data_IF_215379112936
#
_entry.id   IF_215379112936
#
_cell.length_a   1.000
_cell.length_b   1.000
_cell.length_c   1.000
_cell.angle_alpha   90.00
_cell.angle_beta   90.00
_cell.angle_gamma   90.00
#
_symmetry.space_group_name_H-M   'P 1'
#
loop_
_entity.id
_entity.type
_entity.pdbx_description
1 polymer ?
#
# COMPACT_ATOMS: atom_id res chain seq x y z
N UNK A 1 -27.62 4.98 14.36
CA UNK A 1 -27.22 6.15 13.01
C UNK A 1 -25.86 5.87 12.52
N UNK A 2 -25.31 4.79 12.61
CA UNK A 2 -23.42 5.16 12.13
C UNK A 2 -23.59 4.33 10.45
N UNK A 3 -24.86 3.78 9.69
CA UNK A 3 -24.63 3.62 8.98
C UNK A 3 -24.73 4.65 7.69
N UNK A 4 -25.49 5.81 8.07
CA UNK A 4 -25.65 6.87 6.90
C UNK A 4 -24.20 7.75 6.71
N UNK A 5 -23.56 7.83 8.29
CA UNK A 5 -22.11 8.52 7.92
C UNK A 5 -20.93 7.74 7.70
N UNK A 6 -21.08 6.51 7.36
CA UNK A 6 -19.90 5.10 7.08
C UNK A 6 -20.29 5.26 5.35
N UNK A 7 -21.27 5.23 5.22
CA UNK A 7 -21.66 5.22 3.62
C UNK A 7 -21.71 6.77 2.72
N UNK A 8 -21.68 8.11 3.88
CA UNK A 8 -21.36 8.83 2.79
C UNK A 8 -19.98 9.16 2.97
N UNK A 9 -18.98 8.62 3.93
CA UNK A 9 -17.58 8.79 3.65
C UNK A 9 -17.17 7.55 2.51
N UNK A 10 -17.14 6.17 2.29
CA UNK A 10 -17.18 5.57 1.52
C UNK A 10 -17.41 6.31 0.22
N UNK A 11 -18.30 7.10 -0.34
CA UNK A 11 -18.60 7.87 -1.13
C UNK A 11 -17.50 8.91 -1.93
N UNK A 12 -17.11 9.78 -0.66
CA UNK A 12 -15.89 10.98 -0.65
C UNK A 12 -14.39 9.85 -1.09
N UNK A 13 -14.06 9.41 -0.22
CA UNK A 13 -12.87 8.76 -0.36
C UNK A 13 -13.12 7.92 -1.49
N UNK A 14 -13.93 7.45 -2.56
CA UNK A 14 -13.76 6.93 -3.51
C UNK A 14 -13.42 7.37 -4.74
N UNK A 15 -14.31 8.86 -4.23
CA UNK A 15 -14.35 10.20 -5.28
C UNK A 15 -12.76 10.67 -5.36
N UNK A 16 -11.99 10.73 -4.09
CA UNK A 16 -10.99 11.07 -3.88
C UNK A 16 -10.02 10.19 -4.97
N UNK A 17 -10.11 8.82 -4.76
CA UNK A 17 -8.98 8.00 -5.29
C UNK A 17 -9.39 8.08 -6.80
N UNK A 18 -10.25 8.68 -6.97
CA UNK A 18 -10.84 8.38 -8.74
C UNK A 18 -10.39 9.48 -9.16
N UNK A 19 -9.31 10.61 -8.92
CA UNK A 19 -8.59 11.54 -9.77
C UNK A 19 -7.54 11.36 -9.98
N UNK A 20 -7.00 11.74 -11.23
CA UNK A 20 -5.99 10.96 -12.35
C UNK A 20 -4.71 10.67 -11.32
N UNK A 21 -4.19 11.78 -10.58
CA UNK A 21 -2.74 11.23 -9.71
C UNK A 21 -3.17 10.47 -8.74
N UNK A 22 -3.87 9.89 -7.85
CA UNK A 22 -4.58 9.39 -6.75
C UNK A 22 -4.60 7.88 -7.80
N UNK A 23 -5.54 7.58 -8.85
CA UNK A 23 -5.25 6.29 -9.42
C UNK A 23 -4.18 6.17 -10.16
N UNK A 24 -3.25 6.85 -9.81
CA UNK A 24 -1.43 6.25 -10.53
C UNK A 24 -1.26 5.82 -8.99
N UNK A 25 -0.98 6.61 -8.18
CA UNK A 25 -0.47 6.21 -7.37
C UNK A 25 -0.99 4.84 -6.64
N UNK A 26 -2.43 4.47 -6.52
CA UNK A 26 -3.07 3.17 -6.44
C UNK A 26 -2.75 1.84 -7.41
N UNK A 27 -2.05 2.84 -8.44
CA UNK A 27 -1.71 1.64 -10.02
C UNK A 27 -0.33 1.17 -9.19
N UNK A 28 0.58 2.25 -8.94
CA UNK A 28 1.99 1.87 -8.96
C UNK A 28 1.75 1.01 -7.38
N UNK A 29 1.32 1.00 -6.20
CA UNK A 29 1.05 0.53 -4.76
C UNK A 29 0.78 -0.96 -5.40
N UNK A 30 -0.07 -1.32 -6.28
CA UNK A 30 -0.80 -2.36 -7.10
C UNK A 30 0.18 -3.01 -7.69
N UNK A 31 0.93 -2.67 -8.45
CA UNK A 31 2.25 -2.83 -9.38
C UNK A 31 3.43 -3.65 -8.22
N UNK A 32 3.68 -2.75 -7.24
CA UNK A 32 4.76 -3.37 -6.37
C UNK A 32 4.35 -4.65 -5.10
N UNK A 33 2.88 -4.91 -5.22
CA UNK A 33 1.95 -5.91 -4.08
C UNK A 33 1.95 -6.49 -5.02
N UNK A 34 1.88 -7.17 -6.23
CA UNK A 34 1.38 -7.76 -7.32
C UNK A 34 -0.03 -8.22 -6.94
N UNK A 35 -0.88 -7.04 -6.87
CA UNK A 35 -2.69 -6.96 -6.71
C UNK A 35 -3.15 -6.52 -7.73
N UNK A 36 -4.22 -6.41 -8.20
CA UNK A 36 -5.50 -5.89 -8.93
C UNK A 36 -5.48 -4.60 -8.04
N UNK A 37 -5.45 -3.42 -9.20
CA UNK A 37 -5.39 -1.67 -8.25
C UNK A 37 -7.13 -1.80 -7.86
N UNK A 38 -8.07 -2.46 -7.92
CA UNK A 38 -9.28 -2.63 -7.19
C UNK A 38 -8.68 -2.99 -5.84
N UNK A 39 -8.39 -3.70 -5.33
CA UNK A 39 -8.30 -4.58 -4.08
C UNK A 39 -7.71 -3.62 -3.48
N UNK A 40 -6.59 -3.19 -3.87
CA UNK A 40 -5.81 -1.56 -3.39
C UNK A 40 -6.61 -0.46 -3.01
N UNK A 41 -7.09 -0.19 -4.45
CA UNK A 41 -8.35 0.96 -3.75
C UNK A 41 -9.41 0.59 -2.51
N UNK A 42 -9.86 -0.38 -3.15
CA UNK A 42 -10.81 -1.23 -2.02
C UNK A 42 -10.11 -0.93 -0.31
N UNK A 43 -9.19 -1.75 -0.22
CA UNK A 43 -8.31 -1.88 1.26
C UNK A 43 -7.81 -0.03 1.79
N UNK A 44 -7.31 1.00 0.52
CA UNK A 44 -7.61 2.23 0.62
C UNK A 44 -8.74 3.30 1.51
N UNK A 45 -9.50 2.29 0.88
CA UNK A 45 -11.07 3.18 1.05
C UNK A 45 -11.78 2.32 2.55
N UNK A 46 -10.76 1.44 2.73
CA UNK A 46 -11.46 0.95 4.10
C UNK A 46 -10.90 1.26 5.32
N UNK A 47 -9.50 1.35 5.25
CA UNK A 47 -8.50 1.04 6.34
C UNK A 47 -8.13 2.73 6.49
N UNK A 48 -7.65 3.62 5.05
CA UNK A 48 -7.22 4.83 4.98
C UNK A 48 -8.18 6.23 6.09
N UNK A 49 -7.91 7.13 6.23
CA UNK A 49 -9.03 7.97 6.67
C UNK A 49 -9.04 8.92 5.96
N UNK A 50 -9.64 10.50 5.68
CA UNK A 50 -10.06 10.96 4.54
C UNK A 50 -8.45 11.88 4.54
N UNK A 51 -7.90 11.92 6.01
CA UNK A 51 -6.96 12.87 5.30
C UNK A 51 -5.56 12.46 4.76
N UNK A 52 -5.17 11.16 5.21
CA UNK A 52 -4.54 10.07 4.60
C UNK A 52 -4.87 9.61 3.22
N UNK A 53 -5.52 9.91 2.57
CA UNK A 53 -6.28 9.54 0.93
C UNK A 53 -5.86 11.07 0.34
N UNK A 54 -6.57 12.08 0.91
CA UNK A 54 -6.20 13.75 0.57
C UNK A 54 -4.82 13.99 0.31
N UNK A 55 -3.97 13.60 1.22
CA UNK A 55 -2.48 13.67 1.19
C UNK A 55 -1.50 12.97 -0.16
N UNK A 56 -2.44 12.13 0.07
CA UNK A 56 -1.93 10.22 -1.05
C UNK A 56 -0.78 10.81 -1.72
N UNK A 57 -0.96 11.58 -2.75
CA UNK A 57 -0.08 12.14 -3.64
C UNK A 57 1.15 12.55 -3.10
N UNK A 58 0.95 14.10 -2.35
CA UNK A 58 2.24 14.40 -1.92
C UNK A 58 3.07 13.19 -0.78
N UNK A 59 2.44 12.57 -0.50
CA UNK A 59 3.26 11.12 0.45
C UNK A 59 4.09 10.41 -0.52
N UNK A 60 3.09 10.16 -1.61
CA UNK A 60 3.73 9.31 -2.84
C UNK A 60 4.69 10.38 -3.26
N UNK A 61 4.54 11.35 -3.45
CA UNK A 61 6.42 12.37 -3.83
C UNK A 61 7.13 12.15 -2.93
N UNK A 62 7.05 12.43 -1.59
CA UNK A 62 7.74 12.52 -0.57
C UNK A 62 8.97 11.21 -0.36
N UNK A 63 7.90 10.23 -0.74
CA UNK A 63 8.84 8.68 -1.04
C UNK A 63 9.60 8.64 -2.00
N UNK A 64 9.40 9.15 -3.20
CA UNK A 64 9.55 9.25 -4.43
C UNK A 64 11.23 10.19 -4.24
N UNK A 65 11.02 11.09 -3.66
CA UNK A 65 12.52 11.99 -3.66
C UNK A 65 13.58 11.30 -1.92
N UNK A 66 12.88 10.86 -1.10
CA UNK A 66 13.57 10.64 0.13
C UNK A 66 13.39 9.27 0.56
N UNK A 67 12.58 8.34 0.21
CA UNK A 67 12.57 7.08 1.00
C UNK A 67 13.54 6.21 0.33
N UNK A 68 13.60 4.88 1.04
CA UNK A 68 14.36 4.09 0.64
C UNK A 68 15.89 4.33 -0.03
N UNK A 69 16.37 5.42 0.23
CA UNK A 69 17.70 6.04 -0.15
C UNK A 69 19.01 4.61 -0.54
N UNK A 70 19.37 4.01 0.18
CA UNK A 70 19.92 2.67 0.01
C UNK A 70 19.43 1.95 -1.35
N UNK A 71 18.27 1.78 -1.93
CA UNK A 71 17.73 1.45 -3.03
C UNK A 71 17.41 0.20 -2.84
N UNK A 72 17.73 -0.89 -4.03
CA UNK A 72 17.54 -1.99 -4.10
C UNK A 72 16.47 -2.84 -3.44
N UNK A 73 16.32 -3.68 -2.74
CA UNK A 73 15.07 -4.70 -2.28
C UNK A 73 14.15 -4.03 -1.77
N UNK A 74 14.57 -2.73 -0.77
CA UNK A 74 14.15 -1.66 0.23
C UNK A 74 13.34 -1.10 -0.49
N UNK A 75 13.57 -0.80 -2.36
CA UNK A 75 13.33 0.71 -2.67
C UNK A 75 12.26 -0.64 -4.09
N UNK A 76 12.62 -1.64 -4.28
CA UNK A 76 11.42 -2.78 -4.74
C UNK A 76 10.41 -2.97 -4.45
N UNK A 77 10.54 -3.54 -3.14
CA UNK A 77 9.66 -3.75 -2.26
C UNK A 77 8.59 -2.43 -2.33
N UNK A 78 9.12 -1.35 -1.50
CA UNK A 78 8.13 -0.33 -1.47
C UNK A 78 8.21 -0.19 0.41
N UNK A 79 9.53 -0.65 1.21
CA UNK A 79 9.54 -0.70 2.35
C UNK A 79 9.46 0.65 3.13
N UNK A 80 9.90 1.67 2.62
CA UNK A 80 9.19 3.09 3.15
C UNK A 80 8.18 3.70 3.05
N UNK A 81 8.00 2.73 1.61
CA UNK A 81 6.59 3.59 1.16
C UNK A 81 5.15 2.98 2.40
N UNK A 82 4.60 1.64 2.03
CA UNK A 82 4.21 1.00 2.71
C UNK A 82 4.11 0.73 4.43
N UNK A 83 5.20 1.27 4.94
CA UNK A 83 5.84 1.55 6.14
C UNK A 83 5.41 2.54 7.54
N UNK A 84 5.68 3.80 6.65
CA UNK A 84 5.64 5.34 6.72
C UNK A 84 4.89 6.81 6.07
N UNK A 85 5.04 6.33 4.76
CA UNK A 85 4.57 7.26 4.12
C UNK A 85 3.21 7.13 4.03
N UNK A 86 2.99 5.57 3.56
CA UNK A 86 1.35 5.39 3.16
C UNK A 86 0.94 3.85 4.57
N UNK A 87 1.15 3.88 5.32
CA UNK A 87 1.32 3.20 6.24
C UNK A 87 0.31 1.88 6.60
N UNK A 88 0.03 0.99 5.19
CA UNK A 88 -0.59 0.25 5.18
C UNK A 88 -0.12 -1.30 5.42
N UNK A 89 1.28 -1.25 6.08
CA UNK A 89 1.79 -2.63 6.40
C UNK A 89 2.53 -1.94 7.88
N UNK A 90 2.52 -2.91 8.63
CA UNK A 90 3.46 -2.54 9.89
C UNK A 90 4.96 -3.01 9.95
N UNK A 91 5.52 -1.92 10.31
CA UNK A 91 6.99 -2.23 10.64
C UNK A 91 7.63 -3.75 10.65
N UNK A 92 7.13 -4.71 11.73
CA UNK A 92 7.10 -5.88 11.95
C UNK A 92 7.08 -7.01 10.84
N UNK A 93 5.89 -6.72 10.20
CA UNK A 93 5.64 -7.77 8.96
C UNK A 93 6.65 -7.27 7.54
N UNK A 94 6.78 -6.30 7.73
CA UNK A 94 8.17 -5.92 6.76
C UNK A 94 9.35 -6.09 6.94
N UNK A 95 9.41 -5.99 7.84
CA UNK A 95 11.56 -6.74 9.02
C UNK A 95 11.30 -8.03 8.40
N UNK A 96 9.91 -9.14 9.14
CA UNK A 96 9.72 -10.10 8.65
C UNK A 96 10.22 -10.75 7.15
N UNK A 97 9.24 -9.44 6.61
CA UNK A 97 9.39 -10.20 5.07
C UNK A 97 10.97 -10.09 4.67
N UNK A 98 11.88 -9.45 5.18
CA UNK A 98 13.41 -8.78 4.56
C UNK A 98 14.10 -10.06 5.42
N UNK A 99 13.59 -10.27 6.58
CA UNK A 99 14.42 -11.55 7.00
C UNK A 99 14.50 -12.65 6.84
N UNK A 100 13.37 -13.19 5.44
CA UNK A 100 13.25 -14.17 4.66
C UNK A 100 14.13 -14.29 3.66
N UNK A 101 15.02 -13.01 3.02
CA UNK A 101 15.70 -12.97 1.90
C UNK A 101 17.24 -13.69 2.37
N UNK A 102 17.18 -13.79 3.46
CA UNK A 102 19.00 -14.34 4.33
C UNK A 102 19.45 -15.62 3.84
N UNK A 103 18.00 -16.23 3.66
CA UNK A 103 18.10 -17.70 3.59
C UNK A 103 17.58 -18.66 1.87
N UNK A 104 17.49 -17.29 1.28
CA UNK A 104 17.16 -17.89 -0.29
C UNK A 104 17.37 -16.31 -1.32
N UNK A 105 18.18 -17.22 -2.29
CA UNK A 105 18.99 -16.02 -3.41
C UNK A 105 17.79 -14.73 -3.78
N UNK A 106 18.17 -13.71 -3.68
CA UNK A 106 17.16 -11.85 -3.92
C UNK A 106 16.08 -12.56 -4.87
N UNK A 107 14.92 -12.81 -4.26
CA UNK A 107 13.49 -12.89 -4.79
C UNK A 107 12.39 -12.10 -4.60
N UNK A 108 12.39 -11.03 -5.13
CA UNK A 108 11.92 -10.12 -4.70
C UNK A 108 9.97 -10.33 -4.77
N UNK A 109 10.24 -11.62 -5.21
CA UNK A 109 8.80 -11.76 -5.74
C UNK A 109 8.06 -12.79 -4.65
N UNK A 110 8.88 -13.58 -4.16
CA UNK A 110 8.73 -13.88 -2.39
C UNK A 110 8.55 -13.30 -1.73
N UNK A 111 8.82 -12.40 -1.70
CA UNK A 111 8.35 -10.94 -0.54
C UNK A 111 7.52 -10.22 -1.00
N UNK A 112 7.39 -10.31 -1.92
CA UNK A 112 5.52 -9.96 -2.82
C UNK A 112 4.52 -10.65 -2.48
N UNK A 113 4.68 -11.80 -2.01
CA UNK A 113 3.84 -12.68 -2.51
C UNK A 113 3.70 -12.76 -0.97
N UNK A 114 4.76 -12.65 0.48
CA UNK A 114 4.23 -12.65 1.60
C UNK A 114 3.60 -11.41 2.04
N UNK A 115 3.96 -10.20 1.50
CA UNK A 115 3.53 -8.88 1.75
C UNK A 115 1.97 -9.14 1.50
N UNK A 116 1.51 -9.52 -0.10
CA UNK A 116 0.49 -9.72 -0.40
C UNK A 116 -0.74 -10.50 0.34
N UNK A 117 -0.01 -11.52 0.77
CA UNK A 117 -1.03 -12.63 1.64
C UNK A 117 -1.12 -11.90 3.44
N UNK A 118 -0.40 -11.29 3.42
CA UNK A 118 -0.26 -10.30 4.87
C UNK A 118 -1.41 -9.10 4.83
N UNK A 119 -0.91 -8.73 3.54
CA UNK A 119 -2.17 -7.09 3.25
C UNK A 119 -3.41 -7.26 2.72
N UNK A 120 -3.56 -8.48 1.92
CA UNK A 120 -4.83 -9.01 1.55
C UNK A 120 -5.08 -10.28 1.42
N UNK A 121 -5.61 -10.94 2.35
CA UNK A 121 -5.38 -12.39 2.20
C UNK A 121 -6.61 -12.65 0.48
N UNK A 122 -6.67 -14.16 0.73
CA UNK A 122 -7.55 -14.28 -0.62
C UNK A 122 -8.28 -14.34 0.50
N UNK A 123 -9.35 -14.14 0.06
CA UNK A 123 -11.28 -14.31 0.53
C UNK A 123 -11.56 -15.48 0.80
N UNK A 124 -11.44 -16.28 1.60
CA UNK A 124 -11.86 -17.39 2.36
C UNK A 124 -14.06 -17.80 1.73
N UNK A 125 -13.78 -18.15 0.63
CA UNK A 125 -14.71 -18.60 -0.26
C UNK A 125 -15.78 -18.57 1.52
#
# INVERSE_FOLDING_TARGET
MTEVYERDLFGMKFAILKSPYHKMVVKTCAEMLGVPPMRVRRYFIENLDMLMLESLGARYDSWMEHGDPDGGIRREIGFDLFTRYIPIISQDVMNKALETIDKNEENAENIREYLRNQVFPEDVE
#
